data_IF_120818316836
#
_entry.id   IF_120818316836
#
_cell.length_a   1.000
_cell.length_b   1.000
_cell.length_c   1.000
_cell.angle_alpha   90.00
_cell.angle_beta   90.00
_cell.angle_gamma   90.00
#
_symmetry.space_group_name_H-M   'P 1'
#
loop_
_entity.id
_entity.type
_entity.pdbx_description
1 polymer ?
#
# COMPACT_ATOMS: atom_id res chain seq x y z
N UNK A 1 2.09 -16.57 -22.51
CA UNK A 1 2.04 -17.67 -22.00
C UNK A 1 1.33 -17.49 -20.45
N UNK A 2 3.12 -16.76 -19.88
CA UNK A 2 2.91 -16.78 -18.46
C UNK A 2 2.74 -15.26 -17.98
N UNK A 3 2.94 -14.19 -18.29
CA UNK A 3 2.78 -12.66 -18.53
C UNK A 3 0.71 -12.92 -18.26
N UNK A 4 0.61 -13.80 -19.46
CA UNK A 4 -1.35 -13.82 -19.79
C UNK A 4 -1.77 -14.25 -18.58
N UNK A 5 -1.29 -15.40 -18.12
CA UNK A 5 -1.74 -16.47 -16.82
C UNK A 5 -1.49 -15.46 -15.32
N UNK A 6 -0.31 -14.43 -15.41
CA UNK A 6 -0.05 -14.28 -14.05
C UNK A 6 -1.25 -12.19 -14.11
N UNK A 7 -1.48 -11.94 -15.43
CA UNK A 7 -2.89 -11.42 -15.19
C UNK A 7 -4.37 -12.01 -15.16
N UNK A 8 -4.34 -12.74 -15.62
CA UNK A 8 -5.54 -13.71 -15.44
C UNK A 8 -5.77 -13.76 -14.28
N UNK A 9 -4.60 -14.43 -13.49
CA UNK A 9 -4.76 -14.96 -11.90
C UNK A 9 -4.91 -13.34 -11.34
N UNK A 10 -4.25 -12.51 -11.38
CA UNK A 10 -4.41 -10.36 -10.93
C UNK A 10 -5.49 -10.37 -11.14
N UNK A 11 -6.39 -10.63 -12.09
CA UNK A 11 -7.79 -10.03 -12.09
C UNK A 11 -8.22 -11.11 -11.55
N UNK A 12 -8.48 -11.85 -11.29
CA UNK A 12 -8.93 -12.80 -10.71
C UNK A 12 -9.34 -12.43 -9.14
N UNK A 13 -8.28 -12.25 -9.27
CA UNK A 13 -8.27 -12.07 -7.18
C UNK A 13 -8.75 -10.64 -7.07
N UNK A 14 -8.69 -9.70 -7.92
CA UNK A 14 -8.75 -8.55 -7.66
C UNK A 14 -10.46 -8.10 -7.88
N UNK A 15 -11.05 -8.75 -8.75
CA UNK A 15 -12.56 -9.03 -8.86
C UNK A 15 -13.26 -9.70 -7.32
N UNK A 16 -13.09 -11.05 -6.82
CA UNK A 16 -12.93 -11.48 -5.90
C UNK A 16 -12.79 -10.49 -4.44
N UNK A 17 -11.71 -10.29 -4.42
CA UNK A 17 -11.45 -9.41 -3.38
C UNK A 17 -12.45 -7.78 -3.33
N UNK A 18 -12.47 -7.42 -4.67
CA UNK A 18 -13.38 -5.97 -4.86
C UNK A 18 -14.91 -6.14 -4.73
N UNK A 19 -15.02 -7.42 -5.71
CA UNK A 19 -16.72 -8.13 -5.29
C UNK A 19 -17.45 -8.76 -4.26
N UNK A 20 -16.62 -9.86 -3.89
CA UNK A 20 -17.15 -11.03 -2.83
C UNK A 20 -16.79 -10.11 -1.78
N UNK A 21 -15.58 -9.90 -1.34
CA UNK A 21 -15.70 -9.78 -0.07
C UNK A 21 -16.23 -7.93 0.63
N UNK A 22 -17.35 -7.80 -0.07
CA UNK A 22 -18.21 -6.67 0.24
C UNK A 22 -18.45 -6.43 1.28
N UNK A 23 -18.20 -5.53 2.46
CA UNK A 23 -18.94 -5.43 3.62
C UNK A 23 -19.27 -3.64 4.15
N UNK A 24 -20.37 -3.38 4.53
CA UNK A 24 -20.64 -1.86 5.03
C UNK A 24 -19.64 -1.21 5.89
N UNK A 25 -18.72 -2.28 6.94
CA UNK A 25 -18.08 -1.59 7.38
C UNK A 25 -16.47 -1.18 6.66
N UNK A 26 -16.15 -2.27 6.14
CA UNK A 26 -14.95 -1.78 4.93
C UNK A 26 -15.38 -0.42 3.93
N UNK A 27 -16.58 -0.63 3.20
CA UNK A 27 -17.08 0.33 2.43
C UNK A 27 -16.76 1.91 3.09
N UNK A 28 -16.94 1.94 4.77
CA UNK A 28 -17.02 3.19 4.97
C UNK A 28 -15.36 3.45 5.66
N UNK A 29 -15.15 2.27 6.21
CA UNK A 29 -13.56 2.79 6.57
C UNK A 29 -12.39 2.88 5.55
N UNK A 30 -12.56 1.73 5.32
CA UNK A 30 -11.19 1.29 4.00
C UNK A 30 -10.76 2.81 2.72
N UNK A 31 -11.92 3.12 2.27
CA UNK A 31 -11.31 4.77 1.43
C UNK A 31 -10.76 5.46 2.68
N UNK A 32 -10.96 5.80 3.86
CA UNK A 32 -9.72 6.76 4.74
C UNK A 32 -8.73 6.06 4.83
N UNK A 33 -8.19 4.78 4.62
CA UNK A 33 -7.18 4.31 5.38
C UNK A 33 -5.61 5.11 4.16
N UNK A 34 -5.66 5.10 3.26
CA UNK A 34 -4.87 6.48 2.74
C UNK A 34 -4.36 7.27 3.14
N UNK A 35 -5.10 8.48 3.73
CA UNK A 35 -4.67 9.17 4.30
C UNK A 35 -4.32 8.67 6.04
N UNK A 36 -5.02 8.00 6.62
CA UNK A 36 -4.83 7.38 7.89
C UNK A 36 -3.27 6.44 7.79
N UNK A 37 -2.54 6.35 6.47
CA UNK A 37 -1.43 5.30 6.50
C UNK A 37 0.05 6.77 6.41
N UNK A 38 -0.69 7.52 5.94
CA UNK A 38 0.56 8.82 6.02
C UNK A 38 0.55 9.35 7.88
N UNK A 39 -0.50 9.79 7.80
CA UNK A 39 -0.49 10.29 8.95
C UNK A 39 0.08 9.41 10.36
N UNK A 40 -0.36 8.24 10.19
CA UNK A 40 0.17 6.96 11.38
C UNK A 40 1.81 6.97 11.18
N UNK A 41 2.61 6.70 9.95
CA UNK A 41 3.82 6.77 10.20
C UNK A 41 4.40 8.39 10.58
N UNK A 42 4.04 9.35 9.80
CA UNK A 42 3.83 10.60 10.79
C UNK A 42 4.36 10.90 11.95
N UNK A 43 3.17 10.75 12.72
CA UNK A 43 3.39 10.10 14.24
C UNK A 43 4.16 9.14 14.46
N UNK A 44 4.58 8.09 14.14
CA UNK A 44 5.93 7.26 14.51
C UNK A 44 6.65 7.99 14.45
N UNK A 45 7.52 8.75 13.38
CA UNK A 45 8.77 9.60 13.42
C UNK A 45 8.43 10.50 14.27
N UNK A 46 7.20 11.11 14.40
CA UNK A 46 7.10 11.94 15.86
C UNK A 46 7.56 11.65 17.15
N UNK A 47 6.98 10.41 17.30
CA UNK A 47 7.14 9.34 18.97
C UNK A 47 8.35 9.37 19.06
N UNK A 48 9.37 8.41 18.01
CA UNK A 48 10.53 8.78 18.22
C UNK A 48 10.73 9.76 18.14
N UNK A 49 11.45 10.99 17.53
CA UNK A 49 11.80 12.08 17.97
C UNK A 49 11.89 12.42 19.49
N UNK A 50 10.28 12.49 19.92
CA UNK A 50 9.83 12.86 21.20
C UNK A 50 10.90 12.23 22.63
N UNK A 51 10.85 10.51 22.07
CA UNK A 51 11.62 9.67 22.92
C UNK A 51 12.89 10.02 22.83
N UNK A 52 13.39 10.99 21.73
CA UNK A 52 15.00 11.17 21.57
C UNK A 52 15.44 10.06 20.92
N UNK A 53 14.63 9.10 20.45
CA UNK A 53 15.44 8.76 19.06
C UNK A 53 15.67 8.78 18.33
N UNK A 54 16.19 9.94 18.33
CA UNK A 54 16.10 11.18 17.22
C UNK A 54 17.14 9.90 15.26
N UNK A 55 17.85 9.22 15.67
CA UNK A 55 18.32 8.45 14.79
C UNK A 55 17.14 7.45 13.93
N UNK A 56 16.37 6.55 15.01
CA UNK A 56 14.76 5.96 14.40
C UNK A 56 14.36 6.38 13.32
N UNK A 57 13.90 8.03 13.88
CA UNK A 57 13.45 8.53 13.13
C UNK A 57 13.88 9.27 12.17
N UNK A 58 15.36 9.77 12.08
CA UNK A 58 15.74 10.13 10.67
C UNK A 58 15.91 8.75 9.62
N UNK A 59 16.07 7.83 10.13
CA UNK A 59 16.19 6.13 9.19
C UNK A 59 14.85 5.86 8.89
N UNK A 60 14.00 6.28 9.63
CA UNK A 60 12.34 5.79 8.77
C UNK A 60 12.12 7.08 7.94
N UNK A 61 12.16 8.19 8.59
CA UNK A 61 12.32 9.35 6.80
C UNK A 61 12.99 9.26 6.37
N UNK A 62 14.27 9.22 6.00
CA UNK A 62 15.27 8.49 4.92
C UNK A 62 14.55 7.35 4.73
N UNK A 63 14.31 6.17 4.99
CA UNK A 63 13.64 5.21 4.25
C UNK A 63 12.86 5.38 3.46
N UNK A 64 11.65 6.09 4.13
CA UNK A 64 10.34 6.58 3.22
C UNK A 64 10.84 7.39 2.10
N UNK A 65 11.31 8.63 2.40
CA UNK A 65 11.86 9.12 1.00
C UNK A 65 12.88 8.13 -0.45
N UNK A 66 13.77 7.45 0.07
CA UNK A 66 14.27 6.65 -0.67
C UNK A 66 13.30 5.84 -1.28
N UNK A 67 12.47 5.20 -0.43
CA UNK A 67 11.79 3.98 -1.04
C UNK A 67 10.60 4.71 -2.04
N UNK A 68 9.88 5.99 -1.65
CA UNK A 68 9.17 6.97 -2.91
C UNK A 68 9.96 7.27 -4.26
N UNK A 69 11.16 7.75 -4.00
CA UNK A 69 12.36 7.70 -5.05
C UNK A 69 12.54 6.60 -5.71
N UNK A 70 12.49 5.31 -5.53
CA UNK A 70 12.37 4.36 -6.32
C UNK A 70 11.29 3.63 -6.67
N UNK A 71 10.27 3.91 -6.39
CA UNK A 71 8.75 3.61 -6.13
C UNK A 71 8.10 4.39 -7.99
N UNK A 72 7.96 6.00 -7.33
CA UNK A 72 7.73 6.58 -8.41
C UNK A 72 8.41 6.52 -9.68
N UNK A 73 9.62 6.65 -9.80
CA UNK A 73 10.18 6.48 -11.28
C UNK A 73 9.82 4.71 -12.02
N UNK A 74 9.55 4.09 -11.11
CA UNK A 74 8.67 2.80 -11.67
C UNK A 74 7.67 2.86 -12.16
N UNK A 75 6.81 3.51 -11.48
CA UNK A 75 5.22 3.98 -11.93
C UNK A 75 4.91 4.63 -13.28
N UNK A 76 5.75 5.68 -13.54
CA UNK A 76 6.17 5.95 -14.91
C UNK A 76 6.40 5.11 -15.96
N UNK A 77 7.60 4.10 -15.79
CA UNK A 77 8.46 3.37 -16.42
C UNK A 77 7.54 2.32 -16.87
N UNK A 78 6.84 1.59 -15.88
CA UNK A 78 6.39 0.45 -16.45
C UNK A 78 4.51 0.93 -17.00
N UNK A 79 4.17 2.10 -16.45
CA UNK A 79 2.92 2.83 -16.64
C UNK A 79 1.42 1.95 -17.05
N UNK A 80 1.27 1.24 -15.78
CA UNK A 80 0.22 -0.14 -15.76
C UNK A 80 -0.78 1.01 -15.35
N UNK A 81 -1.63 1.03 -16.42
CA UNK A 81 -3.16 1.42 -15.86
C UNK A 81 -4.00 0.79 -14.46
N UNK A 82 -4.92 1.35 -14.23
CA UNK A 82 -5.39 1.16 -13.02
C UNK A 82 -6.77 0.01 -13.11
N UNK A 83 -7.10 -0.37 -12.38
CA UNK A 83 -8.79 -1.78 -12.24
C UNK A 83 -9.97 -0.42 -12.87
N UNK A 84 -9.72 0.35 -12.46
CA UNK A 84 -10.92 1.07 -12.92
C UNK A 84 -11.05 1.67 -14.19
N UNK A 85 -9.84 1.65 -14.22
CA UNK A 85 -9.82 1.72 -16.16
C UNK A 85 -9.86 1.08 -17.26
N UNK A 86 -9.55 0.01 -16.62
CA UNK A 86 -8.77 -1.40 -17.74
C UNK A 86 -10.60 -2.40 -17.72
N UNK A 87 -11.16 -2.54 -16.02
CA UNK A 87 -12.17 -3.53 -15.45
C UNK A 87 -13.59 -2.38 -15.86
N UNK A 88 -14.60 -2.54 -16.63
CA UNK A 88 -15.57 -1.50 -16.01
C UNK A 88 -16.84 -1.51 -15.22
N UNK A 89 -16.52 -2.91 -14.28
CA UNK A 89 -16.91 -3.26 -13.50
C UNK A 89 -16.61 -3.10 -11.89
N UNK A 90 -15.60 -2.77 -12.18
CA UNK A 90 -14.76 -2.14 -10.89
C UNK A 90 -15.37 -1.43 -9.82
N UNK A 91 -15.57 -1.72 -8.22
CA UNK A 91 -15.87 -0.91 -7.41
C UNK A 91 -14.98 0.11 -6.75
N UNK A 92 -14.81 1.06 -7.31
CA UNK A 92 -13.96 2.16 -7.27
C UNK A 92 -14.90 2.97 -6.15
N UNK A 93 -13.82 3.10 -4.99
CA UNK A 93 -14.78 3.29 -3.48
C UNK A 93 -14.07 5.00 -2.77
N UNK A 94 -12.71 5.11 -3.73
CA UNK A 94 -12.04 7.00 -3.49
C UNK A 94 -12.48 7.49 -4.80
N UNK A 95 -11.62 8.29 -4.35
CA UNK A 95 -11.38 9.35 -6.00
C UNK A 95 -10.25 8.70 -7.03
N UNK A 96 -10.57 8.43 -8.58
CA UNK A 96 -9.32 8.12 -8.67
C UNK A 96 -8.07 8.93 -8.75
N UNK A 97 -6.65 7.92 -9.08
CA UNK A 97 -5.97 8.25 -8.81
C UNK A 97 -5.43 8.99 -10.09
N UNK A 98 -4.27 9.68 -10.42
CA UNK A 98 -3.76 10.70 -11.90
C UNK A 98 -2.39 9.67 -11.91
N UNK A 99 -1.56 8.84 -11.06
CA UNK A 99 -0.85 8.17 -11.36
C UNK A 99 -0.90 6.48 -11.26
N UNK A 100 0.31 6.02 -12.29
CA UNK A 100 0.10 4.85 -12.75
C UNK A 100 0.05 3.90 -11.14
N UNK A 101 -0.73 2.46 -11.47
CA UNK A 101 -1.32 1.54 -10.57
C UNK A 101 -0.13 0.91 -10.13
N UNK A 102 0.98 0.31 -11.09
CA UNK A 102 2.03 -0.52 -10.54
C UNK A 102 3.78 0.14 -9.90
N UNK A 103 4.32 0.29 -8.89
CA UNK A 103 4.30 -0.67 -7.83
C UNK A 103 2.85 0.29 -6.88
N UNK A 104 2.42 -0.10 -5.72
CA UNK A 104 1.69 -0.26 -5.04
C UNK A 104 2.75 1.22 -3.83
N UNK A 105 2.91 2.19 -4.24
CA UNK A 105 3.58 3.01 -3.05
C UNK A 105 2.83 3.30 -1.40
N UNK A 106 1.61 2.60 -1.68
CA UNK A 106 1.24 2.51 0.23
C UNK A 106 1.67 1.65 0.56
N UNK A 107 1.54 0.66 -0.17
CA UNK A 107 2.14 -0.85 -0.13
C UNK A 107 4.08 -1.12 0.49
N UNK A 108 4.85 -0.04 -0.25
CA UNK A 108 6.07 -0.03 -0.09
C UNK A 108 6.61 0.98 1.20
N UNK A 109 5.71 1.95 1.13
CA UNK A 109 6.15 2.85 2.51
C UNK A 109 5.24 2.01 3.90
N UNK A 110 4.33 1.06 3.28
CA UNK A 110 4.22 0.78 4.86
C UNK A 110 4.78 -0.78 5.36
N UNK A 111 5.25 -1.40 4.15
CA UNK A 111 5.97 -2.65 4.91
C UNK A 111 7.24 -2.00 5.00
N UNK A 112 7.99 -1.17 3.76
CA UNK A 112 9.19 -0.56 4.30
C UNK A 112 9.61 0.20 5.99
N UNK A 113 7.88 0.60 6.06
CA UNK A 113 8.32 1.28 7.56
C UNK A 113 8.48 0.18 8.38
N UNK A 114 7.45 -0.62 8.79
CA UNK A 114 6.89 -1.53 9.40
C UNK A 114 8.60 -2.69 9.76
N UNK A 115 8.85 -3.02 8.42
CA UNK A 115 10.34 -3.56 8.32
C UNK A 115 11.65 -2.96 9.43
N UNK A 116 12.03 -1.95 8.34
CA UNK A 116 12.45 -0.76 9.24
C UNK A 116 12.67 -0.87 10.62
N UNK A 117 11.17 -0.30 11.21
CA UNK A 117 10.33 0.17 12.79
C UNK A 117 11.12 -1.46 13.17
N UNK A 118 10.53 -2.75 12.72
CA UNK A 118 10.89 -4.11 13.55
C UNK A 118 12.14 -4.21 13.56
N UNK A 119 13.08 -4.22 12.48
CA UNK A 119 14.63 -4.38 12.89
C UNK A 119 15.21 -4.11 13.97
N UNK A 120 14.79 -2.58 14.58
CA UNK A 120 15.32 -2.18 15.62
C UNK A 120 14.67 -2.33 17.05
N UNK A 121 12.82 -2.34 16.78
CA UNK A 121 12.01 -2.44 17.76
C UNK A 121 11.13 -3.91 17.69
N UNK A 122 11.53 -5.08 17.36
CA UNK A 122 10.99 -6.29 17.21
C UNK A 122 9.58 -6.40 17.62
N UNK A 123 9.30 -5.97 19.19
CA UNK A 123 8.16 -5.81 20.01
C UNK A 123 6.98 -5.34 19.19
N UNK A 124 7.16 -3.66 18.15
CA UNK A 124 6.31 -3.71 17.34
C UNK A 124 5.95 -4.04 15.92
N UNK A 125 6.92 -5.70 15.74
CA UNK A 125 6.11 -5.92 14.33
C UNK A 125 4.86 -6.54 14.54
N UNK A 126 4.87 -7.30 15.61
CA UNK A 126 3.40 -7.78 15.50
C UNK A 126 1.82 -6.32 15.39
N UNK A 127 2.44 -5.51 15.40
CA UNK A 127 0.93 -4.70 15.33
C UNK A 127 1.61 -3.95 13.80
N UNK A 128 2.88 -3.79 13.32
CA UNK A 128 3.01 -3.02 12.35
C UNK A 128 2.83 -3.67 11.32
N UNK A 129 2.92 -4.84 10.94
CA UNK A 129 2.81 -5.78 10.17
C UNK A 129 1.31 -5.91 9.61
N UNK A 130 0.59 -6.19 10.82
CA UNK A 130 -0.86 -6.30 10.60
C UNK A 130 -1.74 -4.98 10.11
N UNK A 131 -0.78 -4.19 10.38
CA UNK A 131 -1.75 -2.78 9.79
C UNK A 131 -1.29 -2.64 8.91
N UNK A 132 0.07 -2.63 8.11
CA UNK A 132 0.39 -2.79 7.03
C UNK A 132 -0.42 -3.52 5.76
N UNK A 133 -0.74 -4.68 6.66
CA UNK A 133 -1.82 -5.83 5.76
C UNK A 133 -3.02 -5.22 5.40
N UNK A 134 -3.51 -4.65 6.72
CA UNK A 134 -5.00 -3.77 6.26
C UNK A 134 -4.94 -2.73 5.36
N UNK A 135 -3.68 -2.09 5.22
CA UNK A 135 -3.57 -0.75 4.51
C UNK A 135 -3.42 -1.24 3.11
N UNK A 136 -2.90 -2.53 2.54
CA UNK A 136 -2.80 -2.76 0.85
C UNK A 136 -3.75 -3.75 1.14
N UNK A 137 -4.27 -4.15 1.85
CA UNK A 137 -5.78 -5.03 1.54
C UNK A 137 -6.73 -4.26 0.74
N UNK A 138 -6.86 -2.96 1.74
CA UNK A 138 -8.04 -1.39 1.73
C UNK A 138 -7.56 -1.28 0.28
N UNK A 139 -5.96 -1.60 -0.29
CA UNK A 139 -6.04 -0.77 -1.68
C UNK A 139 -6.62 -1.60 -2.86
N UNK A 140 -6.97 -3.12 -2.70
CA UNK A 140 -7.60 -3.92 -3.79
C UNK A 140 -9.01 -3.93 -3.61
N UNK A 141 -9.15 -3.58 -2.17
CA UNK A 141 -10.63 -3.65 -1.94
C UNK A 141 -11.32 -2.01 -2.44
N UNK A 142 -10.74 -1.40 -2.25
CA UNK A 142 -11.50 0.17 -2.72
C UNK A 142 -11.28 0.45 -4.38
N UNK A 143 -10.85 -1.01 -4.94
CA UNK A 143 -10.28 -0.76 -6.42
C UNK A 143 -9.28 0.06 -7.20
N UNK A 144 -7.94 0.59 -6.59
CA UNK A 144 -7.45 1.55 -6.55
C UNK A 144 -5.88 0.62 -7.34
N UNK A 145 -6.12 -0.73 -7.22
CA UNK A 145 -4.23 -1.42 -7.38
C UNK A 145 -5.14 -3.30 -7.55
N UNK A 146 -4.03 -3.57 -8.48
CA UNK A 146 -4.52 -5.23 -8.33
C UNK A 146 -3.66 -5.93 -7.29
N UNK A 147 -3.92 -7.01 -7.21
CA UNK A 147 -2.87 -7.69 -6.09
C UNK A 147 -1.49 -7.87 -6.25
N UNK A 148 -0.98 -8.03 -7.94
CA UNK A 148 0.26 -7.63 -7.89
C UNK A 148 1.00 -6.56 -7.86
N UNK A 149 -0.03 -5.41 -8.22
CA UNK A 149 0.93 -3.88 -7.22
C UNK A 149 1.41 -4.35 -6.22
N UNK A 150 0.13 -4.52 -5.39
CA UNK A 150 0.54 -4.56 -3.69
C UNK A 150 1.46 -5.67 -3.70
N UNK A 151 1.65 -6.85 -3.86
CA UNK A 151 2.89 -7.72 -3.39
C UNK A 151 4.12 -7.44 -3.92
N UNK A 152 3.87 -6.55 -4.78
CA UNK A 152 5.36 -6.27 -5.58
C UNK A 152 5.37 -5.02 -4.45
N UNK A 153 5.10 -4.11 -4.25
CA UNK A 153 5.52 -2.54 -2.95
C UNK A 153 5.63 -3.31 -1.85
N UNK A 154 5.60 -4.70 -1.64
CA UNK A 154 5.50 -5.12 0.16
C UNK A 154 7.28 -5.74 -0.29
N UNK A 155 7.84 -5.78 -1.18
CA UNK A 155 8.92 -6.58 -1.31
C UNK A 155 10.07 -5.81 -1.60
#
# INVERSE_FOLDING_TARGET
MILEYLEYVDNTIFLDINHNLTNPLFDAVFPSLRELTYVFWFLLIVYFWIKNEKKMALLLTVSIVVGALCTYPLKFLIDRARPYEEIASTRLLTPAEADPSFPSAHAEMSFLAATVVSRFHPEYAKYLYPFSFIVVLSRVYVGVHFPGDVVTGMI
#
